data_IF_429339809478
#
_entry.id   IF_429339809478
#
_cell.length_a   1.000
_cell.length_b   1.000
_cell.length_c   1.000
_cell.angle_alpha   90.00
_cell.angle_beta   90.00
_cell.angle_gamma   90.00
#
_symmetry.space_group_name_H-M   'P 1'
#
loop_
_entity.id
_entity.type
_entity.pdbx_description
1 polymer ?
#
# COMPACT_ATOMS: atom_id res chain seq x y z
N UNK A 1 37.50 1.13 13.14
CA UNK A 1 37.62 2.20 13.91
C UNK A 1 36.43 3.71 13.26
N UNK A 2 35.20 4.03 13.14
CA UNK A 2 34.73 5.01 14.19
C UNK A 2 34.98 6.50 13.68
N UNK A 3 34.07 7.28 13.30
CA UNK A 3 32.62 7.63 13.32
C UNK A 3 32.40 8.83 12.21
N UNK A 4 31.47 8.62 11.35
CA UNK A 4 30.97 9.99 10.57
C UNK A 4 29.98 10.41 11.46
N UNK A 5 29.96 11.01 11.95
CA UNK A 5 29.01 12.55 12.56
C UNK A 5 28.42 13.20 11.26
N UNK A 6 27.55 13.07 11.11
CA UNK A 6 26.79 13.84 10.26
C UNK A 6 25.36 14.55 11.10
N UNK A 7 25.72 15.65 11.80
CA UNK A 7 25.14 17.01 11.80
C UNK A 7 23.31 16.82 11.01
N UNK A 8 22.75 16.39 12.22
CA UNK A 8 21.25 17.23 11.89
C UNK A 8 20.80 18.00 11.72
N UNK A 9 21.12 19.00 10.47
CA UNK A 9 20.40 20.58 10.15
C UNK A 9 19.01 20.16 10.26
N UNK A 10 18.38 20.80 11.03
CA UNK A 10 16.64 21.11 11.35
C UNK A 10 16.11 21.65 10.25
N UNK A 11 15.68 21.03 9.41
CA UNK A 11 14.79 21.42 8.26
C UNK A 11 13.33 22.35 8.95
N UNK A 12 13.41 23.35 8.54
CA UNK A 12 12.14 23.79 9.38
C UNK A 12 10.70 24.50 8.17
N UNK A 13 10.24 24.01 7.38
CA UNK A 13 9.23 23.48 6.36
C UNK A 13 9.38 22.75 5.56
N UNK A 14 8.00 21.72 5.42
CA UNK A 14 7.68 20.30 5.04
C UNK A 14 6.97 20.84 3.60
N UNK A 15 7.21 21.65 3.13
CA UNK A 15 6.76 21.91 1.17
C UNK A 15 7.71 22.28 0.48
N UNK A 16 9.01 21.71 0.74
CA UNK A 16 10.02 21.99 0.15
C UNK A 16 10.33 20.63 -0.39
N UNK A 17 10.47 20.85 -1.97
CA UNK A 17 10.51 20.16 -2.89
C UNK A 17 11.79 19.72 -3.10
N UNK A 18 12.97 20.05 -2.29
CA UNK A 18 14.07 19.51 -1.92
C UNK A 18 14.37 19.05 -0.50
N UNK A 19 13.69 18.42 -0.23
CA UNK A 19 13.58 17.55 1.17
C UNK A 19 13.73 16.36 1.26
N UNK A 20 14.80 15.63 2.34
CA UNK A 20 15.13 14.13 2.41
C UNK A 20 14.38 13.31 2.28
N UNK A 21 12.92 13.77 2.68
CA UNK A 21 11.97 12.35 2.11
C UNK A 21 11.15 12.79 0.76
N UNK A 22 11.80 13.69 -0.24
CA UNK A 22 11.79 13.62 -1.07
C UNK A 22 13.01 12.69 -2.05
N UNK A 23 14.12 11.91 -1.21
CA UNK A 23 15.49 10.99 -1.87
C UNK A 23 14.18 10.51 -2.81
N UNK A 24 14.21 10.38 -3.63
CA UNK A 24 14.48 9.21 -4.36
C UNK A 24 15.19 8.06 -3.97
N UNK A 25 13.73 6.84 -3.58
CA UNK A 25 14.46 5.78 -4.26
C UNK A 25 14.39 5.70 -5.68
N UNK A 26 15.43 5.23 -6.41
CA UNK A 26 15.42 5.43 -7.59
C UNK A 26 14.20 4.97 -8.17
N UNK A 27 13.42 5.20 -9.26
CA UNK A 27 12.47 4.48 -9.65
C UNK A 27 13.02 3.40 -10.33
N UNK A 28 14.10 3.15 -10.98
CA UNK A 28 14.48 2.31 -11.25
C UNK A 28 14.76 0.87 -10.02
N UNK A 29 14.98 1.16 -8.87
CA UNK A 29 15.02 -0.15 -7.42
C UNK A 29 13.93 0.15 -7.10
N UNK A 30 13.05 0.73 -6.47
CA UNK A 30 11.61 -0.09 -6.48
C UNK A 30 10.98 -0.25 -7.94
N UNK A 31 10.82 -0.01 -8.88
CA UNK A 31 10.46 -0.85 -10.03
C UNK A 31 11.36 -2.27 -10.28
N UNK A 32 12.59 -2.59 -9.44
CA UNK A 32 13.41 -3.56 -9.76
C UNK A 32 12.72 -4.77 -8.45
N UNK A 33 12.32 -4.48 -7.82
CA UNK A 33 11.91 -5.19 -6.33
C UNK A 33 9.92 -4.99 -6.79
N UNK A 34 9.92 -4.29 -7.12
CA UNK A 34 8.38 -4.80 -7.03
C UNK A 34 7.96 -5.85 -8.53
N UNK A 35 8.91 -4.76 -9.77
CA UNK A 35 8.75 -5.44 -10.66
C UNK A 35 9.25 -7.56 -10.65
N UNK A 36 10.38 -7.80 -9.66
CA UNK A 36 9.81 -8.86 -9.41
C UNK A 36 9.20 -9.35 -8.43
N UNK A 37 8.90 -9.01 -7.28
CA UNK A 37 7.50 -9.13 -6.43
C UNK A 37 6.51 -9.55 -7.93
N UNK A 38 6.66 -8.57 -8.50
CA UNK A 38 5.12 -9.01 -9.28
C UNK A 38 5.11 -9.53 -10.49
N UNK A 39 6.70 -10.03 -11.23
CA UNK A 39 6.85 -11.10 -11.91
C UNK A 39 6.42 -12.32 -10.98
N UNK A 40 7.20 -12.55 -9.92
CA UNK A 40 6.94 -13.91 -9.25
C UNK A 40 5.43 -14.08 -9.08
N UNK A 41 4.69 -13.25 -8.49
CA UNK A 41 3.27 -13.41 -8.40
C UNK A 41 2.60 -13.89 -9.95
N UNK A 42 3.20 -12.85 -10.99
CA UNK A 42 2.31 -13.56 -11.85
C UNK A 42 2.50 -15.10 -12.93
N UNK A 43 4.06 -15.11 -12.11
CA UNK A 43 4.05 -16.71 -12.75
C UNK A 43 3.89 -17.78 -12.02
N UNK A 44 3.99 -17.48 -10.44
CA UNK A 44 2.97 -18.58 -9.82
C UNK A 44 1.89 -18.49 -9.55
N UNK A 45 0.76 -17.50 -9.98
CA UNK A 45 -0.62 -17.57 -10.09
C UNK A 45 -1.15 -16.74 -8.78
N UNK A 46 -0.04 -15.87 -8.15
CA UNK A 46 -0.70 -14.82 -7.30
C UNK A 46 -0.04 -14.97 -5.50
N UNK A 47 1.16 -15.94 -6.00
CA UNK A 47 2.03 -16.86 -4.79
C UNK A 47 3.14 -16.08 -5.00
N UNK A 48 3.62 -15.36 -3.67
CA UNK A 48 5.22 -14.90 -3.38
C UNK A 48 5.62 -15.46 -2.35
N UNK A 49 7.07 -15.92 -2.90
CA UNK A 49 8.12 -16.38 -1.74
C UNK A 49 8.09 -15.18 -0.22
N UNK A 50 9.21 -15.89 0.45
CA UNK A 50 10.04 -14.80 1.58
C UNK A 50 9.18 -14.33 2.55
N UNK A 51 9.19 -12.87 2.60
CA UNK A 51 8.31 -12.71 2.92
C UNK A 51 6.67 -12.38 3.08
N UNK A 52 6.50 -12.44 1.50
CA UNK A 52 5.08 -13.14 1.30
C UNK A 52 4.49 -14.53 1.34
N UNK A 53 5.75 -15.32 1.73
CA UNK A 53 5.22 -16.66 1.87
C UNK A 53 3.66 -16.85 2.99
N UNK A 54 2.64 -17.58 2.39
CA UNK A 54 1.35 -18.02 3.19
C UNK A 54 0.33 -16.75 3.10
N UNK A 55 0.76 -15.18 3.07
CA UNK A 55 -0.21 -13.84 2.98
C UNK A 55 -0.74 -14.04 1.81
N UNK A 56 -1.86 -13.66 1.60
CA UNK A 56 -3.02 -13.47 0.85
C UNK A 56 -2.44 -12.30 -0.37
N UNK A 57 -1.86 -12.11 -1.22
CA UNK A 57 -0.94 -10.95 -2.11
C UNK A 57 -2.22 -10.67 -3.11
N UNK A 58 -2.02 -9.46 -3.08
CA UNK A 58 -3.12 -8.89 -4.04
C UNK A 58 -1.57 -7.71 -5.12
N UNK A 59 -2.19 -7.53 -6.27
CA UNK A 59 -1.45 -6.33 -7.08
C UNK A 59 -2.53 -5.41 -7.60
N UNK A 60 -2.70 -4.15 -7.38
CA UNK A 60 -3.49 -2.91 -6.66
C UNK A 60 -2.92 -2.57 -7.86
N UNK A 61 -3.44 -2.10 -9.23
CA UNK A 61 -3.71 -1.10 -10.08
C UNK A 61 -4.46 0.36 -10.18
N UNK A 62 -3.65 1.21 -9.93
CA UNK A 62 -4.22 2.83 -9.29
C UNK A 62 -3.80 3.81 -11.04
N UNK A 63 -4.91 4.91 -10.79
CA UNK A 63 -4.53 5.83 -11.77
C UNK A 63 -3.80 7.07 -11.15
N UNK A 64 -2.84 7.26 -11.34
CA UNK A 64 -1.79 8.26 -10.59
C UNK A 64 -2.75 9.82 -10.41
N UNK A 65 -2.75 10.18 -9.54
CA UNK A 65 -3.63 11.36 -9.42
C UNK A 65 -3.08 12.54 -10.22
N UNK A 66 -1.93 12.91 -10.34
CA UNK A 66 -1.09 13.93 -10.75
C UNK A 66 -0.96 13.88 -12.62
N UNK A 67 -0.51 12.12 -12.68
CA UNK A 67 0.16 12.00 -13.81
C UNK A 67 -1.04 11.16 -14.92
N UNK A 68 -1.64 10.80 -14.38
CA UNK A 68 -2.70 9.99 -15.19
C UNK A 68 -2.11 8.84 -15.66
N UNK A 69 -0.96 8.55 -15.16
CA UNK A 69 -0.89 7.00 -15.32
C UNK A 69 -0.78 6.13 -14.86
N UNK A 70 -1.20 4.61 -15.14
CA UNK A 70 -1.33 3.96 -14.25
C UNK A 70 -0.04 3.12 -13.21
N UNK A 71 -0.12 2.94 -11.83
CA UNK A 71 0.73 2.94 -11.00
C UNK A 71 0.13 1.26 -10.30
N UNK A 72 1.15 -0.02 -10.27
CA UNK A 72 0.86 -1.07 -9.82
C UNK A 72 1.57 -1.21 -8.58
N UNK A 73 0.82 -1.57 -7.71
CA UNK A 73 2.07 -2.35 -6.37
C UNK A 73 1.35 -3.71 -5.62
N UNK A 74 2.26 -4.17 -5.34
CA UNK A 74 1.92 -5.61 -4.45
C UNK A 74 1.48 -4.95 -3.18
N UNK A 75 0.34 -5.49 -2.78
CA UNK A 75 -0.01 -5.42 -1.03
C UNK A 75 -0.79 -6.57 -0.58
N UNK A 76 -0.47 -6.73 0.55
CA UNK A 76 -0.92 -7.99 1.69
C UNK A 76 -2.54 -7.40 1.72
N UNK A 77 -3.39 -8.55 1.22
CA UNK A 77 -5.00 -8.38 1.38
C UNK A 77 -5.87 -9.47 2.18
N UNK A 78 -6.72 -9.01 2.63
CA UNK A 78 -7.70 -9.72 3.98
C UNK A 78 -9.13 -9.59 3.25
N UNK A 79 -9.60 -10.97 3.47
CA UNK A 79 -11.35 -10.96 3.27
C UNK A 79 -11.88 -10.83 4.55
N UNK A 80 -13.04 -10.55 4.17
CA UNK A 80 -14.16 -10.27 4.88
C UNK A 80 -15.49 -10.71 4.07
N UNK A 81 -15.46 -12.12 4.28
CA UNK A 81 -16.97 -12.20 2.92
C UNK A 81 -16.03 -12.34 1.46
N UNK A 82 -16.89 -11.49 0.63
CA UNK A 82 -16.81 -11.00 -0.26
C UNK A 82 -16.20 -9.97 -0.64
N UNK A 83 -15.70 -9.27 0.64
CA UNK A 83 -14.58 -8.02 0.37
C UNK A 83 -13.65 -7.69 0.54
N UNK A 84 -12.79 -7.76 -0.45
CA UNK A 84 -11.34 -7.35 -0.18
C UNK A 84 -10.89 -6.20 1.05
N UNK A 85 -10.13 -6.09 1.80
CA UNK A 85 -9.23 -5.43 2.63
C UNK A 85 -7.93 -5.36 2.10
N UNK A 86 -7.72 -4.05 2.05
CA UNK A 86 -6.47 -3.98 1.68
C UNK A 86 -5.58 -2.60 2.86
N UNK A 87 -4.39 -2.78 3.25
CA UNK A 87 -3.33 -1.69 4.45
C UNK A 87 -2.60 -2.12 3.95
N UNK A 88 -1.72 -0.72 4.28
CA UNK A 88 0.33 -0.71 4.45
C UNK A 88 0.57 0.01 5.65
N UNK A 89 1.66 -0.34 6.04
CA UNK A 89 2.38 0.67 6.96
C UNK A 89 2.26 2.66 6.40
N UNK A 90 2.80 2.93 7.53
CA UNK A 90 2.78 4.45 6.93
C UNK A 90 4.16 5.05 7.50
N UNK A 91 5.35 5.73 7.14
CA UNK A 91 5.88 6.13 7.69
C UNK A 91 6.01 7.67 7.55
N UNK A 92 5.85 8.60 6.90
CA UNK A 92 5.98 9.92 7.31
C UNK A 92 4.76 10.05 6.54
N UNK A 93 3.75 10.03 5.58
CA UNK A 93 3.09 10.01 4.51
C UNK A 93 2.17 8.71 4.19
N UNK A 94 0.76 9.09 3.65
CA UNK A 94 0.39 8.23 3.37
C UNK A 94 1.09 7.54 1.77
N UNK A 95 0.56 6.38 1.30
CA UNK A 95 1.29 6.12 0.05
C UNK A 95 0.67 6.40 -1.04
N UNK A 96 1.28 6.83 -1.67
CA UNK A 96 0.88 6.64 -3.70
C UNK A 96 -0.52 6.42 -4.24
N UNK A 97 -0.59 4.90 -3.73
CA UNK A 97 -1.92 3.93 -3.94
C UNK A 97 -3.03 4.52 -3.20
N UNK A 98 -3.07 4.77 -1.94
CA UNK A 98 -4.46 5.60 -0.79
C UNK A 98 -4.44 6.99 -1.74
N UNK A 99 -3.72 7.92 -1.45
CA UNK A 99 -3.97 8.86 -2.60
C UNK A 99 -4.68 8.47 -4.15
N UNK A 100 -4.27 7.96 -4.98
CA UNK A 100 -4.80 7.44 -6.14
C UNK A 100 -6.11 7.09 -6.43
N UNK A 101 -6.23 6.06 -5.26
CA UNK A 101 -7.71 5.09 -4.97
C UNK A 101 -8.73 6.42 -4.66
N UNK A 102 -7.67 7.25 -3.64
CA UNK A 102 -9.36 8.55 -3.05
C UNK A 102 -9.43 9.33 -4.24
N UNK A 103 -8.69 9.70 -5.10
CA UNK A 103 -9.07 10.44 -6.55
C UNK A 103 -9.44 10.01 -7.60
N UNK A 104 -9.34 8.86 -7.90
CA UNK A 104 -10.23 7.43 -8.42
C UNK A 104 -10.43 6.25 -8.15
N UNK A 105 -11.77 6.21 -7.48
CA UNK A 105 -11.86 5.07 -7.07
C UNK A 105 -12.13 3.97 -8.21
N UNK A 106 -11.88 4.16 -9.65
CA UNK A 106 -11.57 2.86 -10.80
C UNK A 106 -10.22 2.14 -9.83
N UNK A 107 -9.90 0.99 -9.56
CA UNK A 107 -8.88 0.61 -9.78
C UNK A 107 -9.08 -1.16 -10.46
N UNK A 108 -8.07 -1.87 -11.04
CA UNK A 108 -7.55 -3.34 -11.13
C UNK A 108 -7.04 -4.12 -10.43
N UNK A 109 -7.30 -5.03 -10.29
CA UNK A 109 -7.51 -6.09 -8.93
C UNK A 109 -6.52 -7.55 -9.95
N UNK A 110 -5.27 -7.69 -9.99
CA UNK A 110 -4.88 -9.20 -10.16
C UNK A 110 -4.92 -9.54 -8.39
N UNK A 111 -5.52 -10.59 -8.34
CA UNK A 111 -5.37 -11.79 -7.29
C UNK A 111 -5.05 -13.25 -7.77
N UNK A 112 -4.56 -13.91 -7.23
CA UNK A 112 -4.42 -15.42 -7.96
C UNK A 112 -3.76 -14.92 -9.56
N UNK A 113 -4.72 -15.68 -9.97
CA UNK A 113 -3.91 -15.66 -11.16
C UNK A 113 -5.39 -14.82 -12.45
N UNK A 114 -6.48 -14.33 -11.50
CA UNK A 114 -7.65 -13.41 -12.09
C UNK A 114 -7.28 -11.86 -11.85
N UNK A 115 -7.64 -11.09 -13.21
CA UNK A 115 -7.49 -9.68 -13.02
C UNK A 115 -8.85 -9.23 -13.74
N UNK A 116 -9.47 -8.58 -12.93
CA UNK A 116 -10.69 -7.89 -12.77
C UNK A 116 -11.26 -6.60 -12.17
N UNK A 117 -11.86 -5.56 -12.97
CA UNK A 117 -12.14 -4.29 -12.30
C UNK A 117 -12.38 -4.50 -11.04
N UNK A 118 -12.22 -2.82 -10.38
CA UNK A 118 -13.16 -3.04 -9.19
C UNK A 118 -12.99 -1.57 -8.56
N UNK A 119 -13.64 -1.06 -7.45
CA UNK A 119 -13.81 -0.44 -6.80
C UNK A 119 -13.18 -0.07 -5.60
N UNK A 120 -12.25 1.05 -5.34
CA UNK A 120 -11.98 1.01 -3.88
C UNK A 120 -12.39 1.81 -3.31
N UNK A 121 -12.77 1.77 -2.37
CA UNK A 121 -13.54 2.67 -1.20
C UNK A 121 -12.86 2.82 -0.22
N UNK A 122 -12.39 4.23 0.24
CA UNK A 122 -10.97 4.63 1.47
C UNK A 122 -12.15 4.77 2.45
N UNK A 123 -12.05 4.05 3.43
CA UNK A 123 -12.65 4.24 4.62
C UNK A 123 -12.54 5.37 5.22
N UNK A 124 -13.42 6.10 6.19
CA UNK A 124 -13.50 6.92 7.09
C UNK A 124 -14.72 7.18 8.04
N UNK A 125 -13.95 7.46 9.45
CA UNK A 125 -15.27 7.83 10.50
C UNK A 125 -16.07 6.44 10.81
N UNK A 126 -16.97 6.22 11.34
CA UNK A 126 -17.03 4.85 12.15
C UNK A 126 -16.82 3.85 11.28
N UNK A 127 -17.28 3.84 9.84
CA UNK A 127 -16.40 2.25 9.25
C UNK A 127 -15.23 2.05 8.73
N UNK A 128 -14.66 3.18 9.48
CA UNK A 128 -13.18 3.00 9.35
C UNK A 128 -12.87 2.40 10.99
N UNK A 129 -13.12 2.54 11.78
CA UNK A 129 -13.06 2.28 13.21
C UNK A 129 -13.30 1.03 13.63
N UNK A 130 -14.81 0.19 12.59
CA UNK A 130 -15.12 -1.18 12.58
C UNK A 130 -14.01 -1.76 11.91
N UNK A 131 -14.18 -1.65 10.64
CA UNK A 131 -12.88 -2.67 10.27
C UNK A 131 -11.36 -2.14 10.37
N UNK A 132 -11.20 -1.12 11.31
CA UNK A 132 -9.36 -0.78 11.77
C UNK A 132 -9.25 -2.14 12.84
N UNK A 133 -10.67 -2.26 14.18
CA UNK A 133 -10.55 -3.07 14.77
C UNK A 133 -10.28 -4.41 14.32
N UNK A 134 -11.28 -5.01 13.12
CA UNK A 134 -11.39 -6.73 12.99
C UNK A 134 -9.95 -6.30 12.04
N UNK A 135 -9.13 -5.69 11.53
CA UNK A 135 -8.11 -5.75 10.96
C UNK A 135 -6.78 -5.96 11.57
N UNK A 136 -7.12 -5.14 12.92
CA UNK A 136 -5.65 -4.98 14.22
C UNK A 136 -5.84 -6.67 14.74
N UNK A 137 -6.96 -7.20 14.80
CA UNK A 137 -7.62 -8.65 15.24
C UNK A 137 -6.90 -9.42 14.55
N UNK A 138 -7.29 -9.54 12.88
CA UNK A 138 -6.53 -10.21 12.11
C UNK A 138 -4.77 -10.56 11.54
N UNK A 139 -4.53 -9.31 11.91
CA UNK A 139 -3.27 -8.84 11.70
C UNK A 139 -2.34 -8.56 12.74
N UNK A 140 -1.28 -9.42 13.87
CA UNK A 140 -0.87 -8.39 14.83
C UNK A 140 0.60 -7.91 14.34
N UNK A 141 1.27 -7.79 12.85
CA UNK A 141 1.98 -7.08 12.88
C UNK A 141 1.35 -5.34 12.49
N UNK A 142 -0.05 -5.58 12.08
CA UNK A 142 -0.60 -4.04 11.17
C UNK A 142 -0.90 -3.66 13.18
N UNK A 143 -1.12 -4.09 13.47
CA UNK A 143 -1.56 -3.86 15.69
C UNK A 143 -0.32 -3.26 15.92
N UNK A 144 0.63 -4.39 15.97
CA UNK A 144 1.72 -3.57 16.70
C UNK A 144 2.38 -2.38 16.07
N UNK A 145 2.22 -2.47 14.43
CA UNK A 145 2.56 -1.09 13.86
C UNK A 145 1.51 0.39 14.05
N UNK A 146 0.21 0.02 14.42
CA UNK A 146 -0.46 1.25 14.68
C UNK A 146 -0.11 1.85 16.05
N UNK A 147 -0.03 0.74 17.20
CA UNK A 147 0.74 1.35 17.98
C UNK A 147 1.26 1.94 18.58
N UNK A 148 2.80 1.69 17.53
CA UNK A 148 3.83 2.83 17.39
C UNK A 148 3.32 4.25 17.14
N UNK A 149 2.44 4.42 16.05
CA UNK A 149 2.01 5.55 15.59
C UNK A 149 0.57 6.40 15.87
N UNK A 150 0.52 7.64 15.68
CA UNK A 150 -0.37 8.59 16.01
C UNK A 150 -1.28 8.49 14.97
N UNK A 151 -1.08 8.44 13.37
CA UNK A 151 -1.77 8.06 12.21
C UNK A 151 -2.10 6.80 12.15
N UNK A 152 -3.61 7.17 11.41
CA UNK A 152 -4.46 6.11 11.08
C UNK A 152 -4.03 5.34 9.70
N UNK A 153 -4.03 4.10 10.12
CA UNK A 153 -3.29 3.43 8.70
C UNK A 153 -4.48 3.96 7.26
N UNK A 154 -3.72 3.58 6.42
CA UNK A 154 -4.65 3.77 5.55
C UNK A 154 -5.47 2.49 5.17
N UNK A 155 -6.88 2.35 5.18
CA UNK A 155 -7.75 1.17 4.83
C UNK A 155 -8.22 1.44 3.85
N UNK A 156 -8.25 1.14 2.89
CA UNK A 156 -9.17 0.63 1.65
C UNK A 156 -9.84 -1.01 1.31
N UNK A 157 -11.17 -0.61 1.16
CA UNK A 157 -12.07 -1.51 0.75
C UNK A 157 -12.28 -1.86 -0.93
N UNK A 158 -12.26 -2.94 -1.46
CA UNK A 158 -11.98 -3.21 -2.76
C UNK A 158 -13.03 -3.91 -2.87
N UNK A 159 -13.94 -3.56 -3.27
CA UNK A 159 -15.43 -4.28 -3.99
C UNK A 159 -15.39 -4.97 -5.64
N UNK A 160 -15.32 -6.07 -5.73
CA UNK A 160 -15.33 -6.14 -7.07
C UNK A 160 -16.38 -6.00 -8.40
N UNK A 161 -16.18 -5.31 -9.26
CA UNK A 161 -17.34 -4.80 -10.19
C UNK A 161 -18.17 -6.03 -11.14
N UNK A 162 -19.09 -5.83 -10.63
CA UNK A 162 -19.87 -7.09 -11.35
C UNK A 162 -19.99 -6.89 -13.29
N UNK A 163 -19.25 -7.60 -14.05
CA UNK A 163 -19.26 -7.26 -15.50
C UNK A 163 -20.61 -7.33 -16.10
#
# INVERSE_FOLDING_TARGET
MDNNAADTKKVTSYDDPDAPWNKEFSAEEMTGWNDDVITEFRENGGQVGGDYAGATLLLLTTTGAKSGKPHVVPLGALYRGDVLYVSSFIEDRYPAWYHNAKANPSVTIELGGEKFPARADVLTGERYDEFAAWALSENPLLADYQSKVDKPLPLVVLTREAA
#
